data_IF_927543344418
#
_entry.id   IF_927543344418
#
_cell.length_a   1.000
_cell.length_b   1.000
_cell.length_c   1.000
_cell.angle_alpha   90.00
_cell.angle_beta   90.00
_cell.angle_gamma   90.00
#
_symmetry.space_group_name_H-M   'P 1'
#
loop_
_entity.id
_entity.type
_entity.pdbx_description
1 polymer ?
#
# COMPACT_ATOMS: atom_id res chain seq x y z
N UNK A 1 11.93 8.78 -3.52
CA UNK A 1 12.33 7.68 -2.76
C UNK A 1 10.74 7.07 -2.22
N UNK A 2 10.94 6.02 -2.19
CA UNK A 2 10.03 4.82 -1.82
C UNK A 2 10.52 3.98 -0.13
N UNK A 3 10.24 4.00 0.43
CA UNK A 3 10.26 3.34 1.81
C UNK A 3 9.45 2.48 1.85
N UNK A 4 9.69 1.60 2.43
CA UNK A 4 9.21 0.24 2.82
C UNK A 4 8.93 -0.44 4.09
N UNK A 5 8.02 -0.23 4.89
CA UNK A 5 7.86 -0.71 6.49
C UNK A 5 8.15 -2.25 6.34
N UNK A 6 8.30 -2.64 7.71
CA UNK A 6 8.01 -4.33 8.23
C UNK A 6 6.95 -4.51 7.43
N UNK A 7 7.04 -5.78 6.50
CA UNK A 7 5.92 -6.59 6.42
C UNK A 7 5.34 -7.55 7.52
N UNK A 8 4.33 -7.59 8.10
CA UNK A 8 3.99 -8.21 9.57
C UNK A 8 2.51 -8.38 9.40
N UNK A 9 1.94 -9.51 10.45
CA UNK A 9 0.62 -9.52 10.52
C UNK A 9 -0.05 -8.55 11.60
N UNK A 10 -0.96 -7.76 11.12
CA UNK A 10 -1.78 -7.11 11.90
C UNK A 10 -3.84 -7.54 11.53
N UNK A 11 -4.30 -6.97 12.49
CA UNK A 11 -5.64 -7.15 12.83
C UNK A 11 -6.55 -6.22 11.57
N UNK A 12 -7.03 -7.05 10.91
CA UNK A 12 -7.98 -6.58 9.73
C UNK A 12 -9.54 -6.32 9.79
N UNK A 13 -10.01 -5.06 9.57
CA UNK A 13 -11.49 -5.54 9.27
C UNK A 13 -11.71 -6.48 8.12
N UNK A 14 -12.91 -7.04 8.14
CA UNK A 14 -13.45 -7.79 7.31
C UNK A 14 -15.00 -7.31 6.42
N UNK A 15 -15.21 -7.31 5.17
CA UNK A 15 -15.95 -6.58 4.87
C UNK A 15 -17.75 -6.82 5.32
N UNK A 16 -17.49 -7.98 6.33
CA UNK A 16 -18.51 -8.15 7.45
C UNK A 16 -18.47 -7.85 8.37
N UNK A 17 -17.51 -7.18 8.43
CA UNK A 17 -17.43 -6.60 9.74
C UNK A 17 -16.82 -7.13 11.10
N UNK A 18 -15.90 -8.09 10.32
CA UNK A 18 -15.61 -9.28 11.57
C UNK A 18 -13.69 -9.29 11.78
N UNK A 19 -13.03 -9.47 12.28
CA UNK A 19 -11.80 -9.39 12.68
C UNK A 19 -11.02 -10.52 11.74
N UNK A 20 -9.89 -10.22 11.11
CA UNK A 20 -9.06 -10.88 10.74
C UNK A 20 -7.64 -10.60 10.86
N UNK A 21 -6.82 -11.52 11.35
CA UNK A 21 -4.76 -11.12 10.81
C UNK A 21 -4.72 -11.42 9.30
N UNK A 22 -3.85 -10.08 8.78
CA UNK A 22 -3.36 -9.94 7.67
C UNK A 22 -1.88 -9.22 7.47
N UNK A 23 -1.38 -9.93 6.65
CA UNK A 23 0.08 -9.78 6.36
C UNK A 23 -0.07 -8.40 5.82
N UNK A 24 0.48 -7.12 6.36
CA UNK A 24 0.45 -5.76 5.65
C UNK A 24 1.98 -4.92 5.28
N UNK A 25 2.03 -4.12 4.67
CA UNK A 25 3.15 -3.35 4.71
C UNK A 25 2.79 -2.12 4.89
N UNK A 26 3.61 -0.98 5.39
CA UNK A 26 3.38 0.62 5.34
C UNK A 26 4.00 0.77 3.95
N UNK A 27 3.81 1.54 3.02
CA UNK A 27 4.74 2.73 2.40
C UNK A 27 4.80 4.18 2.68
N UNK A 28 5.93 5.04 1.79
CA UNK A 28 5.93 5.91 2.42
C UNK A 28 6.79 6.83 1.18
N UNK A 29 6.31 7.28 0.37
CA UNK A 29 6.56 8.23 -1.31
C UNK A 29 7.19 9.57 -0.88
N UNK A 30 8.60 10.00 -0.81
CA UNK A 30 8.93 11.15 -0.82
C UNK A 30 9.87 11.41 -2.06
N UNK A 31 8.84 12.79 -2.39
CA UNK A 31 8.43 13.43 -4.08
C UNK A 31 9.80 14.56 -4.13
N UNK A 32 9.67 15.11 -5.11
CA UNK A 32 9.93 16.93 -5.22
C UNK A 32 8.64 17.48 -5.47
N UNK A 33 8.27 18.29 -4.51
CA UNK A 33 7.05 19.21 -4.53
C UNK A 33 7.59 19.93 -5.85
N UNK A 34 8.66 20.26 -6.01
CA UNK A 34 9.01 21.35 -7.84
C UNK A 34 8.36 20.79 -9.12
N UNK A 35 8.55 19.43 -8.98
CA UNK A 35 8.18 18.48 -10.25
C UNK A 35 7.29 17.99 -10.30
N UNK A 36 6.67 17.89 -9.65
CA UNK A 36 5.34 17.04 -9.31
C UNK A 36 4.40 17.79 -7.68
N UNK A 37 3.57 17.31 -8.00
CA UNK A 37 1.83 17.53 -6.75
C UNK A 37 2.17 16.82 -6.03
N UNK A 38 0.76 16.61 -4.71
CA UNK A 38 0.16 15.44 -3.75
C UNK A 38 -0.46 14.63 -5.38
N UNK A 39 -1.20 14.97 -5.70
CA UNK A 39 -2.25 13.94 -7.02
C UNK A 39 -1.26 13.04 -7.54
N UNK A 40 -0.31 13.40 -8.17
CA UNK A 40 0.43 12.64 -8.90
C UNK A 40 1.12 11.37 -8.01
N UNK A 41 1.73 12.52 -6.98
CA UNK A 41 2.76 11.33 -6.10
C UNK A 41 1.35 10.14 -5.50
N UNK A 42 0.19 10.70 -5.00
CA UNK A 42 -0.62 9.20 -4.68
C UNK A 42 -1.16 8.37 -5.33
N UNK A 43 -1.49 8.88 -6.66
CA UNK A 43 -2.36 8.00 -7.96
C UNK A 43 -1.05 7.38 -8.11
N UNK A 44 0.50 7.40 -8.07
CA UNK A 44 1.39 5.98 -8.07
C UNK A 44 1.36 5.20 -7.20
N UNK A 45 1.14 5.63 -6.02
CA UNK A 45 1.39 5.16 -4.83
C UNK A 45 0.19 4.36 -4.30
N UNK A 46 -1.33 4.16 -5.13
CA UNK A 46 -2.23 3.88 -5.08
C UNK A 46 -2.25 2.97 -6.21
N UNK A 47 -1.46 2.92 -7.36
CA UNK A 47 -1.71 2.34 -8.58
C UNK A 47 -0.63 1.03 -8.37
N UNK A 48 0.67 1.18 -7.28
CA UNK A 48 1.80 0.05 -6.76
C UNK A 48 0.55 -0.69 -5.75
N UNK A 49 -0.08 0.07 -5.31
CA UNK A 49 -1.13 -1.21 -4.29
C UNK A 49 -1.86 -1.68 -5.05
N UNK A 50 -2.66 -1.07 -6.00
CA UNK A 50 -3.44 -2.01 -6.22
C UNK A 50 -3.16 -3.05 -7.48
N UNK A 51 -1.85 -2.85 -8.20
CA UNK A 51 -0.72 -3.91 -8.53
C UNK A 51 -0.57 -4.78 -7.77
N UNK A 52 -0.35 -4.72 -6.23
CA UNK A 52 0.62 -6.03 -5.57
C UNK A 52 -0.67 -6.32 -4.37
N UNK A 53 -1.74 -5.89 -4.90
CA UNK A 53 -2.84 -6.47 -4.15
C UNK A 53 -3.80 -7.44 -5.02
N UNK A 54 -3.57 -7.63 -6.43
CA UNK A 54 -3.75 -8.16 -7.77
C UNK A 54 -3.07 -9.44 -7.39
N UNK A 55 -2.22 -9.46 -7.06
CA UNK A 55 -1.23 -10.33 -7.23
C UNK A 55 -1.41 -11.33 -6.22
N UNK A 56 -2.59 -12.43 -6.62
CA UNK A 56 -2.51 -14.02 -6.20
C UNK A 56 -1.75 -14.73 -7.11
N UNK A 57 -1.05 -14.08 -8.26
CA UNK A 57 -0.85 -14.65 -9.26
C UNK A 57 0.76 -15.59 -9.37
N UNK A 58 1.06 -15.65 -7.66
CA UNK A 58 2.24 -16.75 -7.21
C UNK A 58 2.15 -17.87 -6.18
N UNK A 59 0.97 -18.08 -5.97
CA UNK A 59 0.22 -19.39 -5.30
C UNK A 59 0.44 -20.94 -6.27
#
# INVERSE_FOLDING_TARGET
MLGVGKIAPRPAVTEDGGLTVRTTVHLSLTFDHRVADGVAAATLLESMVSRWQQTELWA
#
